data_IF_635544348198
#
_entry.id   IF_635544348198
#
_cell.length_a   1.000
_cell.length_b   1.000
_cell.length_c   1.000
_cell.angle_alpha   90.00
_cell.angle_beta   90.00
_cell.angle_gamma   90.00
#
_symmetry.space_group_name_H-M   'P 1'
#
loop_
_entity.id
_entity.type
_entity.pdbx_description
1 polymer ?
#
# COMPACT_ATOMS: atom_id res chain seq x y z
N UNK A 1 13.47 24.33 -40.71
CA UNK A 1 11.64 24.22 -41.40
C UNK A 1 11.51 24.27 -39.19
N UNK A 2 11.01 25.45 -38.83
CA UNK A 2 10.35 25.41 -37.59
C UNK A 2 9.30 24.85 -37.91
N UNK A 3 9.13 23.72 -36.70
CA UNK A 3 7.90 22.77 -36.63
C UNK A 3 7.30 23.93 -35.46
N UNK A 4 6.06 24.70 -35.96
CA UNK A 4 5.16 25.44 -35.76
C UNK A 4 4.04 24.37 -34.57
N UNK A 5 4.22 24.28 -33.48
CA UNK A 5 3.32 23.82 -32.17
C UNK A 5 2.27 24.33 -32.70
N UNK A 6 1.40 23.66 -32.58
CA UNK A 6 -0.35 24.36 -32.82
C UNK A 6 -1.00 24.00 -31.13
N UNK A 7 -2.02 24.70 -31.15
CA UNK A 7 -2.73 24.85 -29.75
C UNK A 7 -3.00 23.64 -29.72
N UNK A 8 -3.38 22.60 -30.52
CA UNK A 8 -4.04 21.21 -30.10
C UNK A 8 -2.87 20.23 -29.94
N UNK A 9 -1.51 20.43 -30.65
CA UNK A 9 -0.81 19.46 -30.23
C UNK A 9 -0.11 19.96 -28.45
N UNK A 10 -0.32 21.35 -28.10
CA UNK A 10 -0.43 21.70 -26.40
C UNK A 10 -1.10 21.05 -25.47
N UNK A 11 -2.51 20.89 -26.50
CA UNK A 11 -3.56 20.12 -25.58
C UNK A 11 -3.39 18.68 -25.65
N UNK A 12 -2.86 17.95 -26.56
CA UNK A 12 -2.17 16.45 -26.19
C UNK A 12 -1.68 16.46 -25.27
N UNK A 13 -0.18 17.10 -25.36
CA UNK A 13 0.66 16.82 -24.39
C UNK A 13 0.23 17.20 -23.23
N UNK A 14 -0.79 17.71 -22.85
CA UNK A 14 -1.32 18.23 -21.36
C UNK A 14 -2.27 17.16 -21.24
N UNK A 15 -2.98 16.62 -21.95
CA UNK A 15 -3.81 15.64 -21.81
C UNK A 15 -3.11 14.30 -21.42
N UNK A 16 -1.92 14.01 -22.25
CA UNK A 16 -0.92 13.08 -21.83
C UNK A 16 -0.17 13.12 -20.29
N UNK A 17 0.31 14.39 -20.26
CA UNK A 17 0.82 14.80 -18.65
C UNK A 17 -0.27 14.24 -17.58
N UNK A 18 -1.63 14.92 -17.88
CA UNK A 18 -2.56 14.76 -16.74
C UNK A 18 -2.57 12.91 -16.77
N UNK A 19 -2.51 12.37 -17.75
CA UNK A 19 -2.60 11.03 -17.35
C UNK A 19 -1.77 9.88 -16.75
N UNK A 20 -0.51 11.02 -16.95
CA UNK A 20 0.71 10.43 -16.18
C UNK A 20 1.03 10.51 -15.07
N UNK A 21 -0.05 11.90 -14.41
CA UNK A 21 0.12 12.21 -13.23
C UNK A 21 -0.82 11.24 -12.25
N UNK A 22 -2.28 11.26 -13.06
CA UNK A 22 -2.90 9.90 -12.21
C UNK A 22 -2.28 8.79 -11.88
N UNK A 23 -1.40 8.07 -13.17
CA UNK A 23 -0.68 6.75 -12.92
C UNK A 23 0.45 7.19 -11.60
N UNK A 24 0.93 7.93 -11.18
CA UNK A 24 1.68 8.13 -10.58
C UNK A 24 0.98 8.53 -8.95
N UNK A 25 0.03 8.80 -9.28
CA UNK A 25 -1.18 9.29 -7.88
C UNK A 25 -1.02 7.25 -7.32
N UNK A 26 -1.82 7.01 -8.17
CA UNK A 26 -1.77 5.29 -7.87
C UNK A 26 -0.62 4.37 -7.85
N UNK A 27 0.16 4.97 -8.25
CA UNK A 27 1.43 3.79 -7.46
C UNK A 27 2.39 4.55 -6.51
N UNK A 28 1.78 6.04 -6.06
CA UNK A 28 2.08 6.45 -4.50
C UNK A 28 0.60 5.86 -3.33
N UNK A 29 -0.47 5.50 -4.03
CA UNK A 29 -1.62 5.12 -3.17
C UNK A 29 -0.99 3.63 -2.47
N UNK A 30 -0.72 2.99 -3.68
CA UNK A 30 0.07 1.26 -3.62
C UNK A 30 1.00 1.57 -2.35
N UNK A 31 2.49 2.44 -2.45
CA UNK A 31 2.94 2.52 -1.92
C UNK A 31 2.92 2.83 -0.48
N UNK A 32 1.66 3.67 -0.56
CA UNK A 32 1.92 4.29 1.15
C UNK A 32 0.94 2.84 1.74
N UNK A 33 0.04 2.47 1.13
CA UNK A 33 -1.12 1.22 1.68
C UNK A 33 0.25 0.03 1.94
N UNK A 34 1.33 -0.07 1.08
CA UNK A 34 2.49 -1.30 1.28
C UNK A 34 3.14 -1.10 2.28
N UNK A 35 3.21 0.37 3.10
CA UNK A 35 4.18 0.41 4.05
C UNK A 35 3.93 0.32 5.63
N UNK A 36 3.74 -0.57 6.97
CA UNK A 36 3.14 -0.81 7.44
C UNK A 36 3.40 0.67 8.45
N UNK A 37 2.15 1.22 9.28
CA UNK A 37 2.34 2.14 10.01
C UNK A 37 3.22 2.16 11.71
N UNK A 38 4.01 2.80 11.94
CA UNK A 38 4.94 2.80 13.32
C UNK A 38 4.14 1.74 13.86
N UNK A 39 2.82 2.08 14.56
CA UNK A 39 1.98 1.14 15.18
C UNK A 39 1.99 -0.45 14.79
N UNK A 40 1.90 -1.03 14.06
CA UNK A 40 1.89 -1.73 13.29
C UNK A 40 3.53 -2.20 12.80
N UNK A 41 4.22 -1.99 12.61
CA UNK A 41 5.54 -2.44 13.01
C UNK A 41 6.20 -3.19 14.12
N UNK A 42 5.19 -1.96 15.56
CA UNK A 42 5.74 -2.17 17.04
C UNK A 42 4.85 -3.76 16.89
N UNK A 43 3.54 -3.44 16.77
CA UNK A 43 2.48 -4.71 16.71
C UNK A 43 3.38 -6.17 16.49
N UNK A 44 3.93 -5.82 15.21
CA UNK A 44 4.98 -6.78 14.39
C UNK A 44 5.93 -7.71 14.73
N UNK A 45 6.69 -6.81 15.78
CA UNK A 45 7.95 -6.95 16.08
C UNK A 45 7.25 -7.76 18.24
N UNK A 46 6.24 -7.30 18.37
CA UNK A 46 5.85 -7.87 19.62
C UNK A 46 5.73 -9.53 19.41
N UNK A 47 4.98 -9.63 18.34
CA UNK A 47 4.00 -10.31 17.68
C UNK A 47 5.42 -11.87 17.41
N UNK A 48 6.54 -11.26 16.40
CA UNK A 48 7.97 -11.85 16.54
C UNK A 48 8.79 -12.29 17.55
N UNK A 49 8.65 -11.55 18.67
CA UNK A 49 9.35 -11.84 20.00
C UNK A 49 8.75 -12.76 20.61
N UNK A 50 7.32 -12.50 20.58
CA UNK A 50 5.78 -13.76 21.24
C UNK A 50 6.90 -15.29 20.48
N UNK A 51 7.04 -15.08 19.47
CA UNK A 51 6.68 -16.15 18.55
C UNK A 51 8.29 -17.52 18.92
N UNK A 52 9.39 -16.03 19.20
CA UNK A 52 10.76 -16.55 19.35
C UNK A 52 10.33 -16.87 21.20
N UNK A 53 10.24 -16.80 21.80
CA UNK A 53 9.84 -17.17 23.35
C UNK A 53 8.81 -18.62 23.37
N UNK A 54 8.30 -18.74 22.31
CA UNK A 54 7.32 -19.49 21.92
C UNK A 54 6.40 -19.68 22.84
N UNK A 55 6.06 -18.18 23.78
CA UNK A 55 4.79 -17.61 23.87
C UNK A 55 3.35 -17.44 23.11
N UNK A 56 2.54 -18.53 23.02
CA UNK A 56 1.34 -18.74 22.35
C UNK A 56 0.35 -18.17 23.42
N UNK A 57 -0.14 -17.58 24.47
CA UNK A 57 -1.14 -17.67 25.27
C UNK A 57 -1.90 -16.57 24.88
N UNK A 58 -1.61 -15.82 24.27
CA UNK A 58 -2.93 -14.42 23.22
C UNK A 58 -3.51 -15.15 22.22
N UNK A 59 -2.69 -17.07 21.37
CA UNK A 59 -3.48 -17.07 19.96
C UNK A 59 -4.18 -18.14 20.69
N UNK A 60 -4.91 -18.29 19.35
CA UNK A 60 -5.90 -19.91 19.71
C UNK A 60 -5.34 -20.64 18.45
N UNK A 61 -5.57 -22.08 18.50
CA UNK A 61 -5.27 -22.99 17.64
C UNK A 61 -6.79 -22.33 16.53
N UNK A 62 -6.19 -22.77 15.33
CA UNK A 62 -6.92 -22.21 13.77
C UNK A 62 -8.29 -23.17 13.94
N UNK A 63 -8.47 -24.13 14.28
CA UNK A 63 -9.23 -25.46 14.83
C UNK A 63 -10.24 -24.85 15.81
N UNK A 64 -10.07 -23.65 16.85
CA UNK A 64 -10.63 -23.41 17.47
C UNK A 64 -11.46 -22.34 17.11
N UNK A 65 -11.03 -21.66 16.07
CA UNK A 65 -11.71 -20.11 15.57
C UNK A 65 -13.35 -20.56 16.34
N UNK A 66 -14.20 -21.38 15.04
CA UNK A 66 -15.54 -21.69 15.38
C UNK A 66 -16.15 -21.20 16.56
N UNK A 67 -15.33 -21.74 17.77
CA UNK A 67 -15.77 -21.62 18.93
C UNK A 67 -15.89 -20.64 20.13
N UNK A 68 -14.56 -19.44 19.11
CA UNK A 68 -14.58 -18.10 19.88
C UNK A 68 -15.52 -17.05 19.18
N UNK A 69 -15.47 -17.09 18.07
CA UNK A 69 -16.85 -16.22 17.04
C UNK A 69 -18.06 -16.91 17.36
N UNK A 70 -18.75 -17.64 18.47
CA UNK A 70 -19.88 -18.08 18.58
C UNK A 70 -20.22 -16.78 19.51
#
# INVERSE_FOLDING_TARGET
MQESISLVDILNELREIKKRIERIEDAIEELVDSILTPEEEKLLREVEDKIKKGDFSDFIPIEKLDEVLK
#
